data_IF_974339449358
#
_entry.id   IF_974339449358
#
_cell.length_a   1.000
_cell.length_b   1.000
_cell.length_c   1.000
_cell.angle_alpha   90.00
_cell.angle_beta   90.00
_cell.angle_gamma   90.00
#
_symmetry.space_group_name_H-M   'P 1'
#
loop_
_entity.id
_entity.type
_entity.pdbx_description
1 polymer ?
#
# COMPACT_ATOMS: atom_id res chain seq x y z
N UNK A 1 -63.39 62.32 -5.69
CA UNK A 1 -63.04 60.92 -4.76
C UNK A 1 -62.98 59.94 -5.95
N UNK A 2 -62.20 59.68 -6.45
CA UNK A 2 -62.10 58.60 -7.68
C UNK A 2 -60.51 58.76 -7.58
N UNK A 3 -59.88 57.47 -7.17
CA UNK A 3 -58.25 57.50 -7.24
C UNK A 3 -57.27 56.48 -6.17
N UNK A 4 -58.74 56.30 -5.42
CA UNK A 4 -58.05 55.27 -4.14
C UNK A 4 -58.35 53.84 -4.52
N UNK A 5 -59.09 53.35 -5.54
CA UNK A 5 -59.23 51.93 -5.48
C UNK A 5 -58.45 50.87 -6.04
N UNK A 6 -57.05 51.65 -7.14
CA UNK A 6 -56.59 51.10 -7.82
C UNK A 6 -54.76 50.58 -7.26
N UNK A 7 -54.64 51.45 -5.86
CA UNK A 7 -53.53 51.10 -5.51
C UNK A 7 -53.29 50.07 -4.40
N UNK A 8 -55.05 49.11 -4.28
CA UNK A 8 -54.77 48.16 -3.47
C UNK A 8 -54.88 47.13 -4.37
N UNK A 9 -55.09 47.03 -4.85
CA UNK A 9 -54.86 45.47 -5.93
C UNK A 9 -53.75 45.42 -6.94
N UNK A 10 -52.54 46.18 -6.96
CA UNK A 10 -51.20 46.19 -7.11
C UNK A 10 -50.39 44.94 -6.34
N UNK A 11 -50.57 45.69 -4.85
CA UNK A 11 -50.02 45.64 -3.51
C UNK A 11 -49.90 43.85 -3.26
N UNK A 12 -51.29 43.26 -3.83
CA UNK A 12 -51.82 42.07 -3.28
C UNK A 12 -51.08 41.06 -4.27
N UNK A 13 -50.63 41.65 -5.75
CA UNK A 13 -49.97 40.33 -6.49
C UNK A 13 -48.40 40.49 -6.54
N UNK A 14 -47.95 41.39 -6.28
CA UNK A 14 -46.63 41.41 -5.61
C UNK A 14 -46.19 40.78 -4.63
N UNK A 15 -46.96 40.54 -3.44
CA UNK A 15 -46.64 39.58 -2.07
C UNK A 15 -47.04 37.87 -2.97
N UNK A 16 -47.93 37.66 -3.64
CA UNK A 16 -47.82 36.37 -3.85
C UNK A 16 -46.71 35.62 -4.99
N UNK A 17 -46.01 37.00 -5.87
CA UNK A 17 -44.63 36.80 -6.62
C UNK A 17 -43.71 35.94 -5.92
N UNK A 18 -43.05 36.56 -4.66
CA UNK A 18 -42.35 36.55 -3.42
C UNK A 18 -42.57 34.90 -3.04
N UNK A 19 -43.48 34.21 -3.01
CA UNK A 19 -44.01 33.04 -1.87
C UNK A 19 -43.19 31.92 -2.88
N UNK A 20 -43.79 31.85 -4.39
CA UNK A 20 -43.71 30.91 -5.69
C UNK A 20 -41.74 30.80 -5.74
N UNK A 21 -41.73 32.06 -5.52
CA UNK A 21 -40.04 31.95 -5.97
C UNK A 21 -39.32 31.19 -5.18
N UNK A 22 -39.59 31.54 -3.86
CA UNK A 22 -38.80 31.24 -2.42
C UNK A 22 -39.39 29.29 -2.37
N UNK A 23 -40.78 29.08 -2.78
CA UNK A 23 -40.89 27.77 -2.29
C UNK A 23 -40.00 26.74 -3.98
N UNK A 24 -39.62 27.44 -4.73
CA UNK A 24 -38.72 27.04 -6.17
C UNK A 24 -37.32 27.02 -6.14
N UNK A 25 -36.69 28.27 -5.29
CA UNK A 25 -35.52 27.90 -4.64
C UNK A 25 -34.80 26.99 -3.66
N UNK A 26 -36.11 26.53 -2.47
CA UNK A 26 -35.69 26.08 -1.60
C UNK A 26 -36.26 24.11 -2.00
N UNK A 27 -37.24 23.97 -3.05
CA UNK A 27 -37.19 22.75 -4.06
C UNK A 27 -35.97 22.44 -4.70
N UNK A 28 -35.38 23.21 -5.28
CA UNK A 28 -34.40 23.26 -5.97
C UNK A 28 -32.67 23.21 -5.22
N UNK A 29 -32.94 23.27 -3.99
CA UNK A 29 -31.57 22.99 -2.94
C UNK A 29 -32.11 21.49 -2.80
N UNK A 30 -33.45 21.40 -2.40
CA UNK A 30 -33.33 20.00 -1.57
C UNK A 30 -33.30 18.63 -2.58
N UNK A 31 -34.06 19.05 -3.73
CA UNK A 31 -33.51 18.32 -5.11
C UNK A 31 -31.45 17.99 -5.16
N UNK A 32 -31.30 19.43 -5.16
CA UNK A 32 -29.48 19.21 -5.28
C UNK A 32 -29.14 19.05 -3.87
N UNK A 33 -29.23 18.80 -2.80
CA UNK A 33 -28.81 17.84 -1.94
C UNK A 33 -29.17 16.77 -2.29
N UNK A 34 -29.98 16.16 -2.74
CA UNK A 34 -30.59 14.56 -2.87
C UNK A 34 -29.69 14.02 -3.60
N UNK A 35 -29.28 14.96 -5.15
CA UNK A 35 -28.35 14.67 -5.58
C UNK A 35 -26.96 14.20 -5.15
N UNK A 36 -26.60 15.09 -4.47
CA UNK A 36 -25.29 15.09 -3.30
C UNK A 36 -25.56 14.13 -2.93
N UNK A 37 -26.72 13.61 -1.87
CA UNK A 37 -26.66 12.25 -1.31
C UNK A 37 -26.63 11.11 -2.04
N UNK A 38 -27.25 11.03 -2.93
CA UNK A 38 -27.61 9.88 -3.76
C UNK A 38 -26.31 9.92 -5.23
N UNK A 39 -25.11 10.37 -5.27
CA UNK A 39 -23.95 10.55 -5.67
C UNK A 39 -22.80 9.92 -4.85
N UNK A 40 -22.53 10.19 -3.62
CA UNK A 40 -22.57 10.13 -2.68
C UNK A 40 -22.43 8.31 -2.32
N UNK A 41 -21.58 7.33 -3.35
CA UNK A 41 -21.73 5.76 -3.22
C UNK A 41 -20.84 5.82 -1.98
N UNK A 42 -20.89 5.59 -0.98
CA UNK A 42 -19.62 5.13 0.50
C UNK A 42 -18.84 4.46 -0.45
N UNK A 43 -16.93 5.38 -0.27
CA UNK A 43 -16.12 4.21 -0.57
C UNK A 43 -15.94 2.62 -0.62
N UNK A 44 -15.95 2.13 -1.49
CA UNK A 44 -16.11 0.79 -1.38
C UNK A 44 -14.54 0.86 -0.35
N UNK A 45 -14.49 0.26 0.73
CA UNK A 45 -13.49 -0.11 1.74
C UNK A 45 -13.20 -1.81 1.64
N UNK A 46 -12.07 -2.27 1.15
CA UNK A 46 -11.81 -3.69 1.49
C UNK A 46 -11.17 -3.82 2.48
N UNK A 47 -11.40 -4.61 3.15
CA UNK A 47 -10.48 -5.21 4.60
C UNK A 47 -10.00 -6.32 4.40
N UNK A 48 -8.77 -6.38 4.52
CA UNK A 48 -8.06 -8.09 4.56
C UNK A 48 -7.67 -8.87 6.40
N UNK A 49 -8.14 -9.29 6.94
CA UNK A 49 -8.01 -9.41 8.54
C UNK A 49 -7.26 -10.42 8.62
N UNK A 50 -6.26 -11.00 9.31
CA UNK A 50 -5.44 -12.28 9.54
C UNK A 50 -4.82 -12.48 10.55
N UNK A 51 -5.58 -13.60 11.45
CA UNK A 51 -4.95 -14.03 12.70
C UNK A 51 -3.87 -14.94 12.43
N UNK A 52 -2.67 -14.51 13.00
CA UNK A 52 -1.32 -14.95 12.95
C UNK A 52 -0.50 -15.75 14.14
N UNK A 53 -1.50 -16.56 14.59
CA UNK A 53 -1.36 -17.53 15.73
C UNK A 53 -0.33 -18.90 15.59
N UNK A 54 -1.01 -19.19 13.59
CA UNK A 54 0.39 -19.93 13.28
C UNK A 54 1.03 -19.75 12.32
N UNK A 55 1.47 -18.64 12.71
CA UNK A 55 3.08 -18.13 12.30
C UNK A 55 3.82 -17.56 13.05
N UNK A 56 2.96 -16.82 14.46
CA UNK A 56 3.69 -16.26 15.79
C UNK A 56 3.14 -17.18 16.83
N UNK A 57 3.70 -17.83 17.33
CA UNK A 57 2.80 -19.33 18.11
C UNK A 57 2.33 -18.06 19.57
N UNK A 58 1.80 -18.08 20.34
CA UNK A 58 1.55 -17.74 21.44
C UNK A 58 1.86 -15.92 21.44
N UNK A 59 1.89 -15.79 20.12
CA UNK A 59 1.80 -14.16 19.99
C UNK A 59 0.58 -13.06 20.55
N UNK A 60 -0.75 -14.11 19.49
CA UNK A 60 -2.02 -13.77 19.36
C UNK A 60 -1.93 -12.03 18.39
N UNK A 61 -1.01 -12.34 17.41
CA UNK A 61 -0.87 -11.19 16.17
C UNK A 61 -1.81 -11.17 15.92
N UNK A 62 -2.48 -9.79 14.93
CA UNK A 62 -3.44 -9.92 14.36
C UNK A 62 -3.19 -8.84 13.47
N UNK A 63 -3.00 -8.84 12.16
CA UNK A 63 -2.85 -7.60 10.73
C UNK A 63 -3.88 -7.44 10.43
N UNK A 64 -4.13 -6.04 10.24
CA UNK A 64 -5.36 -5.71 8.99
C UNK A 64 -4.82 -4.65 8.65
N UNK A 65 -5.46 -4.84 7.12
CA UNK A 65 -4.77 -3.69 5.66
C UNK A 65 -6.69 -3.47 5.17
N UNK A 66 -6.48 -2.20 5.40
CA UNK A 66 -7.90 -1.64 5.04
C UNK A 66 -7.62 -0.60 3.73
N UNK A 67 -7.81 -0.86 2.87
CA UNK A 67 -7.68 -0.29 1.85
C UNK A 67 -9.16 1.05 1.42
N UNK A 68 -8.88 2.36 1.10
CA UNK A 68 -10.11 3.31 0.92
C UNK A 68 -10.57 4.12 -0.13
N UNK A 69 -10.08 3.51 -1.14
CA UNK A 69 -10.15 3.89 -2.43
C UNK A 69 -10.29 2.59 -3.74
N UNK A 70 -11.40 2.52 -4.29
CA UNK A 70 -11.49 1.67 -5.05
C UNK A 70 -10.81 2.02 -6.47
N UNK A 71 -10.22 2.68 -6.89
CA UNK A 71 -9.16 3.32 -7.73
C UNK A 71 -8.12 2.90 -7.69
N UNK A 72 -7.21 2.15 -8.72
CA UNK A 72 -6.38 1.67 -9.18
C UNK A 72 -5.47 2.90 -9.73
N UNK A 73 -5.34 3.96 -9.07
CA UNK A 73 -4.62 4.96 -9.12
C UNK A 73 -3.45 4.76 -9.61
N UNK A 74 -3.30 4.60 -10.61
CA UNK A 74 -1.42 4.48 -10.75
C UNK A 74 -0.66 5.54 -10.75
N UNK A 75 -1.39 6.69 -9.97
CA UNK A 75 -0.38 7.54 -8.93
C UNK A 75 0.46 7.11 -8.42
N UNK A 76 1.50 6.66 -8.35
CA UNK A 76 2.68 6.25 -7.49
C UNK A 76 2.82 6.84 -6.55
N UNK A 77 2.51 7.97 -6.00
CA UNK A 77 3.00 8.97 -4.85
C UNK A 77 1.52 9.16 -4.02
N UNK A 78 -0.12 8.53 -4.11
CA UNK A 78 -1.01 8.38 -3.41
C UNK A 78 -1.18 7.28 -2.69
N UNK A 79 -1.05 7.43 -1.07
CA UNK A 79 -1.60 6.34 -0.30
C UNK A 79 -3.03 5.74 -0.02
N UNK A 80 -2.95 4.63 -0.01
CA UNK A 80 -4.47 4.04 -0.73
C UNK A 80 -4.87 2.83 0.13
N UNK A 81 -4.07 2.65 1.32
CA UNK A 81 -4.13 1.60 2.20
C UNK A 81 -3.38 1.93 3.67
N UNK A 82 -4.23 1.38 5.15
CA UNK A 82 -3.64 1.65 6.43
C UNK A 82 -3.44 0.01 6.39
N UNK A 83 -2.43 -0.12 6.69
CA UNK A 83 -1.66 -1.72 7.47
C UNK A 83 -1.58 -1.26 8.79
N UNK A 84 -1.86 -2.19 9.78
CA UNK A 84 -2.46 -2.17 10.93
C UNK A 84 -1.57 -3.83 11.83
N UNK A 85 -0.93 -3.90 12.96
CA UNK A 85 -0.79 -4.87 13.73
C UNK A 85 -1.23 -4.84 15.03
N UNK A 86 -1.96 -5.72 15.49
CA UNK A 86 -2.49 -5.84 16.81
C UNK A 86 -1.58 -7.00 18.06
N UNK A 87 -1.22 -6.55 18.97
CA UNK A 87 -1.70 -7.71 20.09
C UNK A 87 -2.15 -7.57 20.78
N UNK A 88 -2.53 -9.10 21.33
CA UNK A 88 -3.69 -9.43 22.53
C UNK A 88 -3.19 -9.18 23.92
N UNK A 89 -3.71 -7.83 24.40
CA UNK A 89 -3.52 -7.80 25.54
C UNK A 89 -4.87 -7.61 26.61
N UNK A 90 -5.20 -7.75 27.34
CA UNK A 90 -6.16 -7.25 28.70
C UNK A 90 -6.95 -7.65 28.12
N UNK A 91 -7.54 -8.78 27.55
CA UNK A 91 -8.62 -9.09 26.60
C UNK A 91 -9.55 -8.56 25.71
N UNK A 92 -8.31 -7.52 24.85
CA UNK A 92 -8.71 -7.58 23.60
C UNK A 92 -7.93 -6.77 22.79
N UNK A 93 -7.75 -7.07 21.54
CA UNK A 93 -6.81 -6.05 20.65
C UNK A 93 -6.19 -5.13 21.02
N UNK A 94 -4.56 -4.58 21.08
CA UNK A 94 -4.09 -3.30 21.11
C UNK A 94 -3.23 -2.93 19.73
N UNK A 95 -3.74 -1.58 19.05
CA UNK A 95 -2.78 -1.60 18.16
C UNK A 95 -1.30 -1.06 18.41
N UNK A 96 -0.05 -1.95 17.62
CA UNK A 96 1.31 -1.70 18.06
C UNK A 96 1.62 -1.54 17.10
N UNK A 97 1.06 -1.53 15.92
CA UNK A 97 1.99 -0.78 14.68
C UNK A 97 0.76 -0.42 13.56
N UNK A 98 0.79 1.02 13.08
CA UNK A 98 0.39 1.19 12.14
C UNK A 98 1.40 2.16 10.95
N UNK A 99 0.69 1.89 9.85
CA UNK A 99 1.44 2.38 8.69
C UNK A 99 0.62 2.91 7.44
N UNK A 100 0.65 3.85 6.60
CA UNK A 100 -0.38 4.08 5.34
C UNK A 100 1.20 3.95 3.97
N UNK A 101 0.04 3.37 3.65
CA UNK A 101 0.98 2.75 2.77
C UNK A 101 0.12 2.74 1.31
N UNK A 102 0.62 2.62 -0.07
CA UNK A 102 0.16 2.77 -1.05
C UNK A 102 0.05 1.06 -1.56
N UNK A 103 -0.80 0.54 -2.46
CA UNK A 103 -1.49 -0.70 -2.16
C UNK A 103 -2.08 -1.21 -3.49
N UNK A 104 -1.49 -2.12 -4.53
CA UNK A 104 -2.36 -2.37 -5.80
C UNK A 104 -2.61 -3.97 -5.37
N UNK A 105 -2.15 -4.67 -4.85
CA UNK A 105 -2.52 -5.64 -4.83
C UNK A 105 -2.01 -6.31 -3.32
N UNK A 106 -3.11 -7.51 -2.64
CA UNK A 106 -3.71 -7.78 -1.35
C UNK A 106 -2.79 -8.79 -0.90
N UNK A 107 -1.49 -9.12 -1.75
CA UNK A 107 -0.45 -10.24 -1.27
C UNK A 107 -0.05 -9.74 -0.02
N UNK A 108 -0.52 -10.98 0.53
CA UNK A 108 0.62 -10.82 2.10
C UNK A 108 1.40 -12.32 2.22
N UNK A 109 2.75 -12.24 2.30
CA UNK A 109 3.49 -13.20 2.91
C UNK A 109 4.35 -13.04 4.09
N UNK A 110 4.84 -14.34 4.75
CA UNK A 110 5.26 -14.38 6.06
C UNK A 110 6.76 -15.33 5.70
N UNK A 111 7.94 -14.64 5.29
CA UNK A 111 9.24 -15.08 5.14
C UNK A 111 10.12 -13.90 6.48
N UNK A 112 11.32 -15.12 6.57
CA UNK A 112 12.37 -14.18 7.63
C UNK A 112 13.45 -13.67 6.55
N UNK A 113 13.36 -12.46 7.12
CA UNK A 113 14.22 -11.61 5.84
C UNK A 113 15.53 -11.29 6.42
N UNK A 114 16.11 -11.61 7.50
CA UNK A 114 17.09 -10.59 8.96
C UNK A 114 17.88 -11.91 8.95
N UNK A 115 17.39 -13.38 9.14
CA UNK A 115 17.93 -14.62 9.76
C UNK A 115 17.39 -14.72 11.00
N UNK A 116 17.09 -14.01 11.30
CA UNK A 116 16.65 -13.76 13.75
C UNK A 116 15.79 -15.19 13.76
N UNK A 117 15.10 -16.03 12.71
CA UNK A 117 14.34 -17.26 13.10
C UNK A 117 12.94 -16.60 12.75
N UNK A 118 12.48 -15.72 13.11
CA UNK A 118 11.24 -14.91 13.04
C UNK A 118 10.86 -14.82 11.44
N UNK A 119 9.38 -15.15 10.99
CA UNK A 119 9.13 -14.42 9.85
C UNK A 119 9.32 -13.27 9.83
N UNK A 120 9.22 -12.31 8.71
CA UNK A 120 8.82 -10.87 8.82
C UNK A 120 7.50 -11.29 8.22
N UNK A 121 6.81 -9.58 7.63
CA UNK A 121 5.83 -9.60 6.95
C UNK A 121 6.14 -9.06 5.97
N UNK A 122 5.84 -9.88 4.84
CA UNK A 122 5.85 -8.79 3.36
C UNK A 122 3.94 -8.06 2.93
N UNK A 123 4.12 -7.25 2.38
CA UNK A 123 3.12 -6.65 2.05
C UNK A 123 2.86 -6.54 0.41
N UNK A 124 2.50 -6.54 -0.45
CA UNK A 124 2.98 -6.57 -1.93
C UNK A 124 2.06 -4.98 -1.97
N UNK A 125 2.86 -4.28 -2.95
CA UNK A 125 2.98 -2.92 -2.81
C UNK A 125 1.69 -3.23 -4.80
N UNK A 126 2.80 -2.68 -5.31
CA UNK A 126 2.47 -3.06 -6.98
C UNK A 126 3.56 -3.94 -7.87
N UNK A 127 2.99 -4.31 -9.43
CA UNK A 127 3.79 -5.16 -9.73
C UNK A 127 3.86 -3.86 -11.30
N UNK A 128 5.87 -3.98 -11.99
CA UNK A 128 5.94 -3.26 -13.47
C UNK A 128 5.32 -4.49 -14.48
N UNK A 129 6.10 -4.30 -15.69
CA UNK A 129 5.29 -5.35 -16.67
C UNK A 129 6.44 -6.54 -16.40
N UNK A 130 5.80 -7.11 -17.04
CA UNK A 130 6.54 -9.07 -16.85
C UNK A 130 6.37 -9.08 -15.50
N UNK A 131 5.86 -9.35 -14.58
CA UNK A 131 5.70 -9.41 -12.67
C UNK A 131 6.70 -9.03 -12.07
N UNK A 132 7.10 -8.35 -12.27
CA UNK A 132 8.29 -7.59 -11.19
C UNK A 132 7.13 -6.95 -9.95
N UNK A 133 7.13 -7.92 -8.84
CA UNK A 133 6.38 -7.32 -7.83
C UNK A 133 7.22 -6.80 -7.05
N UNK A 134 6.88 -5.44 -6.31
CA UNK A 134 7.26 -5.13 -5.36
C UNK A 134 6.68 -5.10 -3.92
N UNK A 135 7.20 -4.66 -2.52
CA UNK A 135 6.40 -5.23 -1.78
C UNK A 135 7.24 -4.01 -0.31
N UNK A 136 6.29 -3.82 0.62
CA UNK A 136 6.82 -3.24 2.05
C UNK A 136 7.16 -4.61 2.91
N UNK A 137 8.31 -4.44 3.49
CA UNK A 137 8.95 -5.38 4.40
C UNK A 137 9.05 -4.92 5.80
N UNK A 138 8.39 -5.52 7.00
CA UNK A 138 8.32 -5.13 8.30
C UNK A 138 8.54 -6.09 9.05
N UNK A 139 9.99 -6.05 9.72
CA UNK A 139 10.86 -7.31 10.53
C UNK A 139 10.40 -7.18 11.55
N UNK A 140 10.03 -8.40 12.41
CA UNK A 140 8.95 -8.76 13.30
C UNK A 140 9.60 -8.91 14.53
N UNK A 141 9.85 -8.08 15.15
CA UNK A 141 10.28 -8.62 17.18
C UNK A 141 9.05 -8.65 17.73
N UNK A 142 9.08 -10.43 17.90
CA UNK A 142 8.33 -10.93 18.93
C UNK A 142 8.65 -11.08 20.17
N UNK A 143 9.81 -10.65 20.70
CA UNK A 143 10.21 -10.75 22.27
C UNK A 143 9.76 -8.93 22.64
N UNK A 144 9.70 -8.16 21.87
CA UNK A 144 9.74 -6.44 22.47
C UNK A 144 7.92 -6.24 21.87
N UNK A 145 6.81 -7.42 21.35
CA UNK A 145 5.90 -7.04 20.58
C UNK A 145 6.16 -5.84 19.21
N UNK A 146 6.96 -5.74 18.62
CA UNK A 146 7.54 -4.55 17.16
C UNK A 146 7.71 -4.64 16.51
N UNK A 147 7.11 -4.19 15.27
CA UNK A 147 7.66 -4.26 13.95
C UNK A 147 8.41 -2.24 13.62
N UNK A 148 9.29 -3.15 12.54
CA UNK A 148 9.77 -2.08 11.76
C UNK A 148 9.88 -2.44 10.22
N UNK A 149 9.54 -1.21 9.95
CA UNK A 149 9.53 -1.26 8.53
C UNK A 149 10.64 -0.59 7.83
N UNK A 150 11.31 -1.51 6.86
CA UNK A 150 12.41 -1.68 6.39
C UNK A 150 11.86 -0.49 4.88
N UNK A 151 12.78 0.77 5.16
CA UNK A 151 12.86 1.60 3.98
C UNK A 151 13.25 1.24 2.64
N UNK A 152 12.38 1.74 1.40
CA UNK A 152 13.11 1.36 -0.03
C UNK A 152 13.22 -0.15 0.39
N UNK A 153 12.79 -1.03 0.72
CA UNK A 153 12.54 -2.67 0.24
C UNK A 153 11.22 -2.74 -0.84
N UNK A 154 10.14 -1.56 -0.75
CA UNK A 154 9.35 -1.28 -2.16
C UNK A 154 9.97 -1.48 -3.31
N UNK A 155 11.26 -0.41 -3.85
CA UNK A 155 11.93 -0.71 -4.55
C UNK A 155 12.42 -1.85 -5.28
N UNK A 156 12.87 -2.74 -4.71
CA UNK A 156 13.53 -4.15 -5.14
C UNK A 156 12.18 -4.75 -5.58
N UNK A 157 12.46 -5.33 -7.16
CA UNK A 157 11.69 -5.97 -7.78
C UNK A 157 11.53 -7.43 -7.20
N UNK A 158 10.85 -8.30 -7.16
CA UNK A 158 10.76 -9.66 -6.66
C UNK A 158 12.25 -9.91 -5.50
N UNK A 159 12.00 -9.68 -4.40
CA UNK A 159 13.03 -9.93 -3.72
C UNK A 159 12.95 -11.55 -3.17
N UNK A 160 14.01 -11.59 -3.00
CA UNK A 160 14.43 -12.76 -2.56
C UNK A 160 16.10 -13.04 -1.81
N UNK A 161 15.43 -13.34 -0.44
CA UNK A 161 16.57 -13.40 1.05
C UNK A 161 17.63 -14.48 0.58
N UNK A 162 18.73 -14.38 0.86
CA UNK A 162 19.77 -15.56 0.46
C UNK A 162 20.50 -15.53 1.94
N UNK A 163 19.86 -16.83 3.13
CA UNK A 163 20.18 -16.30 4.41
C UNK A 163 21.91 -16.88 4.88
N UNK A 164 22.49 -17.80 3.73
CA UNK A 164 23.95 -18.10 3.89
C UNK A 164 24.54 -17.37 3.62
N UNK A 165 24.16 -15.87 3.06
CA UNK A 165 25.21 -14.85 2.81
C UNK A 165 24.41 -13.65 3.72
N UNK A 166 23.60 -13.22 3.74
CA UNK A 166 22.88 -12.18 4.72
C UNK A 166 22.93 -11.14 3.68
N UNK A 167 22.46 -11.39 2.59
CA UNK A 167 22.06 -10.67 1.11
C UNK A 167 20.63 -11.25 0.83
N UNK A 168 20.30 -10.29 -0.09
CA UNK A 168 19.01 -10.22 -0.83
C UNK A 168 19.10 -9.74 -1.77
N UNK A 169 18.89 -10.69 -2.88
CA UNK A 169 19.18 -10.99 -4.27
C UNK A 169 17.90 -10.15 -4.86
N UNK A 170 17.67 -10.26 -6.40
CA UNK A 170 16.51 -10.37 -6.92
C UNK A 170 16.74 -10.95 -8.61
N UNK A 171 15.39 -10.75 -9.49
CA UNK A 171 15.53 -11.27 -10.54
C UNK A 171 14.59 -10.35 -10.88
N UNK A 172 15.10 -9.50 -12.09
CA UNK A 172 14.21 -8.43 -12.70
C UNK A 172 13.79 -8.81 -14.26
N UNK A 173 12.47 -9.18 -14.26
CA UNK A 173 12.38 -9.63 -15.61
C UNK A 173 12.45 -8.53 -16.83
N UNK A 174 12.50 -7.98 -18.05
CA UNK A 174 13.08 -7.22 -18.66
C UNK A 174 13.48 -7.52 -19.83
N UNK A 175 14.07 -6.55 -21.00
CA UNK A 175 14.57 -6.73 -22.71
C UNK A 175 15.58 -7.90 -21.84
N UNK A 176 16.55 -7.49 -21.31
CA UNK A 176 17.52 -8.38 -21.03
C UNK A 176 17.70 -8.98 -19.42
N UNK A 177 17.00 -9.95 -18.47
CA UNK A 177 16.69 -9.75 -17.20
C UNK A 177 17.83 -9.72 -16.54
N UNK A 178 17.92 -9.68 -15.41
CA UNK A 178 19.09 -8.84 -14.55
C UNK A 178 18.90 -9.27 -12.86
N UNK A 179 19.58 -9.32 -12.23
CA UNK A 179 19.91 -9.61 -10.65
C UNK A 179 21.17 -8.63 -10.40
N UNK A 180 20.50 -7.57 -9.17
CA UNK A 180 20.90 -6.54 -8.48
C UNK A 180 21.46 -7.61 -6.87
N UNK A 181 22.24 -7.27 -5.99
CA UNK A 181 22.40 -7.86 -4.52
C UNK A 181 21.93 -6.56 -3.69
N UNK A 182 21.66 -6.71 -2.36
CA UNK A 182 21.33 -5.56 -1.60
C UNK A 182 20.92 -6.34 0.15
N UNK A 183 21.49 -5.53 1.10
CA UNK A 183 21.75 -5.47 2.35
C UNK A 183 20.21 -4.71 3.27
N UNK A 184 20.09 -5.38 4.07
CA UNK A 184 19.42 -4.50 5.04
C UNK A 184 20.59 -4.13 6.27
N UNK A 185 20.34 -2.75 5.70
CA UNK A 185 21.56 -2.09 7.28
C UNK A 185 20.49 -1.27 8.06
N UNK A 186 20.39 -1.23 9.16
CA UNK A 186 19.26 -0.17 10.54
C UNK A 186 17.95 -0.39 9.82
N UNK A 187 17.24 0.54 9.37
CA UNK A 187 15.84 0.57 9.22
C UNK A 187 15.65 0.53 7.47
N UNK A 188 16.68 0.68 6.78
CA UNK A 188 16.76 0.88 5.36
C UNK A 188 17.44 -0.34 4.40
N UNK A 189 17.11 -0.11 3.28
CA UNK A 189 18.38 -1.10 2.24
C UNK A 189 19.26 -0.23 1.56
N UNK A 190 20.35 -1.41 1.27
CA UNK A 190 21.44 -0.51 1.01
C UNK A 190 21.61 -1.50 -0.63
N UNK A 191 21.82 -0.82 -1.67
CA UNK A 191 22.70 -1.25 -2.60
C UNK A 191 23.75 -1.80 -3.14
N UNK A 192 24.07 -2.92 -3.35
CA UNK A 192 25.98 -3.21 -3.38
C UNK A 192 26.35 -3.53 -4.66
N UNK A 193 25.94 -2.05 -5.65
CA UNK A 193 26.04 -2.40 -6.64
C UNK A 193 26.73 -2.98 -7.36
N UNK A 194 26.07 -4.34 -7.99
CA UNK A 194 27.17 -5.61 -8.29
C UNK A 194 25.28 -6.13 -9.13
N UNK A 195 25.30 -5.64 -10.41
CA UNK A 195 24.69 -6.30 -11.31
C UNK A 195 25.45 -7.18 -12.24
N UNK A 196 24.11 -8.36 -12.42
CA UNK A 196 24.37 -9.69 -13.22
C UNK A 196 23.10 -9.68 -14.24
N UNK A 197 23.52 -10.03 -15.56
CA UNK A 197 22.70 -9.88 -16.43
C UNK A 197 22.41 -11.74 -16.90
N UNK A 198 20.98 -12.04 -17.07
CA UNK A 198 21.19 -13.66 -18.03
C UNK A 198 21.64 -13.15 -19.46
N UNK A 199 21.65 -14.18 -19.85
CA UNK A 199 22.09 -14.30 -21.37
C UNK A 199 23.28 -14.34 -21.56
N UNK A 200 24.02 -15.02 -23.40
CA UNK A 200 25.37 -15.12 -23.72
C UNK A 200 26.31 -14.34 -23.69
N UNK A 201 27.33 -14.61 -23.24
CA UNK A 201 28.68 -13.46 -23.90
C UNK A 201 28.70 -13.77 -25.22
N UNK A 202 29.87 -12.99 -25.37
CA UNK A 202 30.25 -13.13 -27.04
C UNK A 202 30.78 -14.19 -27.50
N UNK A 203 31.07 -15.37 -27.29
CA UNK A 203 31.41 -16.41 -27.28
C UNK A 203 29.94 -17.73 -27.51
N UNK A 204 28.78 -17.01 -27.06
CA UNK A 204 27.73 -17.60 -26.79
C UNK A 204 27.70 -18.57 -25.75
N UNK A 205 28.57 -18.53 -24.70
CA UNK A 205 28.21 -19.31 -23.41
C UNK A 205 27.04 -18.23 -22.26
N UNK A 206 26.50 -18.67 -21.99
CA UNK A 206 25.94 -18.82 -20.82
C UNK A 206 26.31 -18.51 -19.49
N UNK A 207 26.62 -17.42 -19.33
CA UNK A 207 27.42 -17.09 -17.54
C UNK A 207 26.77 -16.65 -16.47
N UNK A 208 25.51 -16.87 -16.39
CA UNK A 208 24.66 -16.25 -15.34
C UNK A 208 25.33 -16.70 -14.31
N UNK A 209 25.31 -18.35 -13.86
CA UNK A 209 25.12 -19.07 -12.68
C UNK A 209 26.97 -18.78 -12.17
N UNK A 210 27.48 -18.62 -12.92
CA UNK A 210 29.01 -18.40 -12.37
C UNK A 210 29.15 -16.87 -12.30
N UNK A 211 28.80 -16.21 -13.25
CA UNK A 211 28.58 -15.04 -12.60
C UNK A 211 28.05 -14.50 -10.93
N UNK A 212 26.94 -15.01 -11.06
CA UNK A 212 26.33 -14.93 -9.60
C UNK A 212 26.92 -15.37 -8.21
N UNK A 213 27.64 -16.85 -8.23
CA UNK A 213 28.11 -17.80 -7.47
C UNK A 213 29.71 -16.41 -7.14
N UNK A 214 30.17 -15.74 -8.43
CA UNK A 214 31.59 -14.90 -8.55
C UNK A 214 31.07 -13.45 -7.68
N UNK A 215 29.59 -12.87 -7.84
CA UNK A 215 29.30 -11.99 -7.40
C UNK A 215 28.98 -12.08 -5.51
N UNK A 216 28.61 -13.14 -4.98
CA UNK A 216 28.24 -13.16 -4.20
C UNK A 216 29.78 -13.47 -3.06
N UNK A 217 30.63 -14.40 -3.67
CA UNK A 217 32.24 -14.56 -2.82
C UNK A 217 32.39 -13.11 -3.19
N UNK A 218 32.29 -12.13 -3.80
CA UNK A 218 32.83 -10.99 -4.09
C UNK A 218 32.32 -10.44 -2.52
N UNK A 219 31.50 -10.57 -2.66
CA UNK A 219 30.39 -9.92 -1.56
C UNK A 219 30.76 -9.90 -0.21
N UNK A 220 30.59 -11.57 0.07
CA UNK A 220 31.02 -12.35 1.23
C UNK A 220 32.05 -11.89 1.81
N UNK A 221 33.21 -11.85 0.79
CA UNK A 221 34.79 -11.70 1.21
C UNK A 221 34.83 -10.58 1.89
N UNK A 222 34.18 -9.08 1.72
CA UNK A 222 34.16 -7.96 1.81
C UNK A 222 33.96 -7.57 3.38
N UNK A 223 33.22 -8.52 4.00
CA UNK A 223 32.86 -8.43 5.16
C UNK A 223 33.97 -9.03 6.31
#
# INVERSE_FOLDING_TARGET
MKNRFVLILALSLALLSCHSAREAKNAQKDDALKEIQQRATAPNFAVTELICDTIYENKKYKIIVSTFTDAISYDQDVYNAVFKCYTWNNERYQEIYSDSIQQHFSGIEFLDFNNDGVKDILLQNTSDARSNLTYYLYLVATKTDQLQKIKKFETIKNPHYLPEHDIIDNLVLSGRNWTNFYKIEGDSIIALDTVIYEGTDENGADTYDKDFQTALKKLTQKN
#
